data_IF_880645471837
#
_entry.id   IF_880645471837
#
_cell.length_a   1.000
_cell.length_b   1.000
_cell.length_c   1.000
_cell.angle_alpha   90.00
_cell.angle_beta   90.00
_cell.angle_gamma   90.00
#
_symmetry.space_group_name_H-M   'P 1'
#
loop_
_entity.id
_entity.type
_entity.pdbx_description
1 polymer ?
#
# COMPACT_ATOMS: atom_id res chain seq x y z
N UNK A 1 -7.03 6.06 84.32
CA UNK A 1 -7.85 6.17 82.72
C UNK A 1 -7.24 5.94 81.63
N UNK A 2 -7.52 5.21 81.09
CA UNK A 2 -6.25 4.67 79.90
C UNK A 2 -7.48 5.39 78.63
N UNK A 3 -6.68 6.01 78.04
CA UNK A 3 -7.20 5.99 76.54
C UNK A 3 -6.57 5.22 75.41
N UNK A 4 -7.33 4.00 75.22
CA UNK A 4 -6.70 2.97 73.66
C UNK A 4 -6.74 3.84 72.58
N UNK A 5 -5.41 4.12 71.65
CA UNK A 5 -5.68 4.36 70.63
C UNK A 5 -5.61 2.94 69.59
N UNK A 6 -6.56 2.83 68.62
CA UNK A 6 -6.52 1.95 67.75
C UNK A 6 -5.67 2.81 66.04
N UNK A 7 -5.16 1.86 65.87
CA UNK A 7 -4.28 1.73 64.30
C UNK A 7 -5.10 1.96 63.36
N UNK A 8 -6.01 2.77 62.53
CA UNK A 8 -6.58 2.60 61.18
C UNK A 8 -5.08 2.28 60.28
N UNK A 9 -5.25 0.61 59.71
CA UNK A 9 -5.05 0.34 58.68
C UNK A 9 -5.27 0.80 57.20
N UNK A 10 -4.30 1.54 56.71
CA UNK A 10 -4.81 2.25 55.49
C UNK A 10 -4.60 0.69 54.40
N UNK A 11 -5.77 0.40 53.48
CA UNK A 11 -5.28 -0.23 52.57
C UNK A 11 -4.85 0.30 51.46
N UNK A 12 -3.66 0.45 50.83
CA UNK A 12 -2.83 0.46 49.77
C UNK A 12 -3.76 0.69 48.40
N UNK A 13 -4.97 0.57 47.86
CA UNK A 13 -5.10 -0.30 47.09
C UNK A 13 -4.32 0.04 45.78
N UNK A 14 -3.07 -0.49 45.23
CA UNK A 14 -2.06 -0.72 43.87
C UNK A 14 -3.08 -0.44 42.74
N UNK A 15 -3.68 0.39 42.14
CA UNK A 15 -4.14 0.52 41.05
C UNK A 15 -3.28 0.77 40.11
N UNK A 16 -2.65 0.24 39.57
CA UNK A 16 -1.95 -0.07 38.64
C UNK A 16 -1.48 -0.61 37.73
N UNK A 17 -2.07 -1.60 37.24
CA UNK A 17 -2.47 -2.80 36.85
C UNK A 17 -2.96 -2.59 34.89
N UNK A 18 -3.51 -1.26 35.42
CA UNK A 18 -4.45 -1.31 33.41
C UNK A 18 -4.49 -0.61 32.71
N UNK A 19 -3.34 0.57 32.78
CA UNK A 19 -3.12 1.41 31.54
C UNK A 19 -1.70 1.00 30.94
N UNK A 20 -1.16 -0.02 31.50
CA UNK A 20 0.56 -0.28 30.35
C UNK A 20 -0.35 -1.61 29.45
N UNK A 21 -1.24 -2.63 29.88
CA UNK A 21 -1.78 -3.46 28.61
C UNK A 21 -2.49 -3.00 27.24
N UNK A 22 -3.02 -1.88 27.24
CA UNK A 22 -3.33 -1.13 25.87
C UNK A 22 -2.03 -0.19 25.20
N UNK A 23 -1.26 -0.25 25.67
CA UNK A 23 -0.50 0.74 24.94
C UNK A 23 0.43 -0.55 24.22
N UNK A 24 1.03 -1.66 24.88
CA UNK A 24 1.88 -2.85 24.61
C UNK A 24 0.85 -3.55 23.69
N UNK A 25 -0.27 -3.50 23.51
CA UNK A 25 -1.43 -4.04 22.49
C UNK A 25 -1.41 -2.94 20.88
N UNK A 26 -1.19 -2.04 20.72
CA UNK A 26 -1.28 -1.21 19.83
C UNK A 26 0.38 -0.75 19.41
N UNK A 27 0.97 -0.95 20.02
CA UNK A 27 2.55 -1.04 19.52
C UNK A 27 2.67 -1.96 18.84
N UNK A 28 2.38 -3.50 19.11
CA UNK A 28 2.45 -4.85 18.48
C UNK A 28 1.72 -4.37 17.29
N UNK A 29 0.61 -4.26 17.00
CA UNK A 29 0.02 -3.87 15.65
C UNK A 29 1.06 -2.95 14.58
N UNK A 30 1.46 -2.02 15.20
CA UNK A 30 2.07 -0.80 14.31
C UNK A 30 3.62 -1.79 14.05
N UNK A 31 3.92 -2.68 14.44
CA UNK A 31 5.63 -3.59 14.57
C UNK A 31 4.63 -4.82 14.08
N UNK A 32 3.99 -4.88 13.83
CA UNK A 32 3.56 -6.24 12.88
C UNK A 32 3.40 -6.11 11.29
N UNK A 33 2.26 -4.52 11.57
CA UNK A 33 2.66 -3.88 9.74
C UNK A 33 3.78 -3.73 9.28
N UNK A 34 4.72 -3.14 10.30
CA UNK A 34 6.38 -3.04 10.06
C UNK A 34 7.02 -4.09 8.94
N UNK A 35 7.04 -5.04 9.85
CA UNK A 35 7.43 -6.53 9.67
C UNK A 35 6.72 -6.99 8.31
N UNK A 36 5.77 -6.35 8.07
CA UNK A 36 4.70 -7.22 6.51
C UNK A 36 5.24 -6.17 5.80
N UNK A 37 5.93 -4.57 6.14
CA UNK A 37 6.03 -3.76 4.97
C UNK A 37 7.58 -4.68 4.06
N UNK A 38 9.07 -4.83 5.68
CA UNK A 38 9.78 -5.40 5.16
C UNK A 38 9.75 -6.58 4.66
N UNK A 39 8.48 -7.30 4.45
CA UNK A 39 8.65 -8.43 3.92
C UNK A 39 8.19 -8.46 2.17
N UNK A 40 7.30 -7.51 1.96
CA UNK A 40 7.09 -6.89 1.14
C UNK A 40 8.18 -6.27 0.25
N UNK A 41 9.19 -5.44 1.01
CA UNK A 41 10.42 -5.01 -0.22
C UNK A 41 11.51 -5.82 -0.18
N UNK A 42 11.48 -7.07 0.95
CA UNK A 42 12.21 -8.69 0.18
C UNK A 42 11.49 -9.22 -0.90
N UNK A 43 10.23 -9.46 -0.86
CA UNK A 43 9.47 -9.93 -2.19
C UNK A 43 9.71 -8.26 -3.77
N UNK A 44 9.96 -7.46 -2.89
CA UNK A 44 9.68 -6.82 -4.37
C UNK A 44 11.26 -6.37 -5.03
N UNK A 45 12.18 -6.66 -3.49
CA UNK A 45 13.68 -6.67 -3.66
C UNK A 45 14.00 -8.34 -4.84
N UNK A 46 13.59 -8.97 -4.53
CA UNK A 46 13.94 -10.52 -5.15
C UNK A 46 13.62 -10.59 -6.71
N UNK A 47 12.33 -9.88 -6.86
CA UNK A 47 11.43 -10.20 -8.17
C UNK A 47 12.12 -9.03 -9.31
N UNK A 48 12.95 -7.65 -8.90
CA UNK A 48 13.77 -6.47 -9.57
C UNK A 48 14.90 -7.06 -9.97
N UNK A 49 15.80 -8.21 -8.47
CA UNK A 49 16.97 -9.00 -9.35
C UNK A 49 17.06 -9.91 -9.81
N UNK A 50 15.30 -10.76 -10.09
CA UNK A 50 15.47 -11.35 -10.84
C UNK A 50 14.50 -11.03 -12.57
N UNK A 51 13.98 -9.90 -12.35
CA UNK A 51 14.32 -8.65 -13.56
C UNK A 51 15.43 -8.92 -14.09
N UNK A 52 16.00 -8.11 -13.34
CA UNK A 52 17.73 -7.19 -13.84
C UNK A 52 18.32 -8.52 -14.46
N UNK A 53 18.52 -10.04 -14.23
CA UNK A 53 19.15 -11.27 -14.74
C UNK A 53 18.32 -11.56 -16.14
N UNK A 54 17.30 -11.46 -16.21
CA UNK A 54 16.67 -12.09 -17.87
C UNK A 54 15.96 -11.18 -17.99
N UNK A 55 16.42 -9.82 -18.16
CA UNK A 55 16.13 -8.88 -19.05
C UNK A 55 16.91 -8.60 -20.27
N UNK A 56 17.73 -9.16 -20.35
CA UNK A 56 18.66 -10.05 -21.88
C UNK A 56 17.87 -10.79 -22.35
N UNK A 57 17.21 -11.71 -22.28
CA UNK A 57 16.86 -12.99 -22.16
C UNK A 57 15.54 -12.83 -23.05
N UNK A 58 15.48 -12.21 -23.91
CA UNK A 58 14.51 -12.05 -25.47
C UNK A 58 14.27 -13.29 -25.88
N UNK A 59 15.19 -14.01 -26.24
CA UNK A 59 14.94 -15.09 -27.21
C UNK A 59 14.54 -14.91 -28.47
N UNK A 60 14.88 -13.82 -29.30
CA UNK A 60 14.12 -13.53 -30.44
C UNK A 60 13.05 -13.17 -30.93
N UNK A 61 11.92 -12.66 -29.47
CA UNK A 61 11.01 -12.12 -29.72
C UNK A 61 10.80 -10.80 -29.49
N UNK A 62 9.47 -10.29 -29.22
CA UNK A 62 9.62 -8.62 -29.52
C UNK A 62 10.14 -7.80 -28.90
N UNK A 63 11.00 -6.89 -29.19
CA UNK A 63 11.56 -5.81 -28.20
C UNK A 63 10.99 -5.32 -27.33
N UNK A 64 11.01 -4.56 -25.79
CA UNK A 64 10.41 -3.75 -25.08
C UNK A 64 10.01 -2.36 -26.15
N UNK A 65 11.09 -1.82 -26.44
CA UNK A 65 10.76 -0.75 -27.29
C UNK A 65 9.42 -0.56 -28.48
N UNK A 66 9.32 -1.92 -28.84
CA UNK A 66 8.11 -1.88 -29.88
C UNK A 66 6.71 -2.05 -29.42
N UNK A 67 7.41 -2.35 -27.86
CA UNK A 67 5.97 -2.99 -27.37
C UNK A 67 5.25 -1.81 -26.46
N UNK A 68 5.97 -0.79 -25.36
CA UNK A 68 5.65 0.08 -24.85
C UNK A 68 5.28 1.11 -25.50
N UNK A 69 3.99 1.77 -25.12
CA UNK A 69 3.15 3.27 -25.14
C UNK A 69 4.19 3.50 -24.03
N UNK A 70 4.76 4.56 -23.78
CA UNK A 70 5.71 5.80 -22.67
C UNK A 70 4.61 6.65 -22.51
N UNK A 71 3.44 7.57 -23.58
CA UNK A 71 2.60 7.69 -23.06
C UNK A 71 1.94 7.05 -21.96
N UNK A 72 1.52 5.98 -22.04
CA UNK A 72 0.18 5.34 -21.28
C UNK A 72 1.16 5.12 -19.50
N UNK A 73 2.42 4.38 -19.41
CA UNK A 73 3.06 4.15 -18.57
C UNK A 73 3.38 5.74 -17.69
N UNK A 74 3.30 6.86 -18.70
CA UNK A 74 3.75 8.40 -17.36
C UNK A 74 2.02 8.40 -17.29
N UNK A 75 1.14 8.40 -18.27
CA UNK A 75 -0.18 8.36 -17.08
C UNK A 75 -0.49 7.94 -16.64
N UNK A 76 -0.06 6.74 -16.25
CA UNK A 76 0.34 5.99 -15.07
C UNK A 76 0.59 6.40 -13.97
N UNK A 77 1.70 6.80 -14.13
CA UNK A 77 2.62 7.42 -12.73
C UNK A 77 2.10 8.29 -12.57
N UNK A 78 1.60 9.62 -13.19
CA UNK A 78 1.03 10.57 -12.64
C UNK A 78 -0.38 10.59 -12.06
N UNK A 79 -1.47 9.45 -12.85
CA UNK A 79 -2.50 9.03 -11.54
C UNK A 79 -2.42 8.91 -10.15
N UNK A 80 -0.94 7.67 -10.36
CA UNK A 80 -0.50 7.30 -8.80
C UNK A 80 -0.10 8.53 -7.57
N UNK A 81 0.17 9.12 -8.30
CA UNK A 81 1.23 10.65 -7.43
C UNK A 81 -0.03 11.23 -7.26
N UNK A 82 -0.67 11.78 -8.24
CA UNK A 82 -2.13 12.32 -7.25
C UNK A 82 -3.19 11.75 -6.86
N UNK A 83 -2.71 10.50 -6.45
CA UNK A 83 -3.44 9.33 -6.00
C UNK A 83 -2.43 8.93 -4.53
N UNK A 84 -1.28 9.26 -4.17
CA UNK A 84 -0.73 9.63 -3.10
C UNK A 84 -0.81 10.78 -2.44
N UNK A 85 -0.70 12.02 -3.46
CA UNK A 85 -1.09 13.19 -2.81
C UNK A 85 -2.53 13.46 -2.19
N UNK A 86 -3.66 12.84 -2.70
CA UNK A 86 -5.42 12.82 -2.40
C UNK A 86 -5.23 12.14 -1.01
N UNK A 87 -4.45 10.59 -0.88
CA UNK A 87 -4.12 10.04 0.29
C UNK A 87 -3.78 10.60 1.46
N UNK A 88 -2.92 11.81 0.91
CA UNK A 88 -1.87 12.73 1.96
C UNK A 88 -3.09 13.38 2.67
N UNK A 89 -3.64 14.34 1.74
CA UNK A 89 -4.81 15.24 2.12
C UNK A 89 -6.27 14.33 3.03
N UNK A 90 -6.17 13.19 2.84
CA UNK A 90 -7.54 12.41 3.69
C UNK A 90 -6.91 11.93 5.25
N UNK A 91 -5.79 11.79 4.88
CA UNK A 91 -5.35 12.19 6.62
C UNK A 91 -5.08 13.62 6.98
N UNK A 92 -5.10 14.34 6.39
CA UNK A 92 -4.71 15.97 6.76
C UNK A 92 -6.57 15.95 7.53
N UNK A 93 -7.34 15.13 6.94
CA UNK A 93 -8.42 15.74 7.30
C UNK A 93 -9.33 15.27 8.19
N UNK A 94 -8.42 13.84 8.40
CA UNK A 94 -8.76 12.62 9.72
C UNK A 94 -8.65 13.53 10.85
N UNK A 95 -6.97 14.11 10.79
CA UNK A 95 -6.49 15.30 11.84
C UNK A 95 -7.74 15.98 12.31
N UNK A 96 -7.98 16.72 11.28
CA UNK A 96 -9.05 17.76 11.50
C UNK A 96 -10.42 17.50 12.16
N UNK A 97 -10.67 16.05 12.13
CA UNK A 97 -11.87 14.86 12.79
C UNK A 97 -12.98 15.67 11.81
N UNK A 98 -12.28 15.78 10.12
CA UNK A 98 -14.00 16.34 9.39
C UNK A 98 -13.86 15.05 8.63
N UNK A 99 -15.15 14.37 9.12
CA UNK A 99 -15.52 12.85 8.67
C UNK A 99 -15.97 12.86 7.78
N UNK A 100 -16.55 14.41 6.82
CA UNK A 100 -17.01 13.86 5.10
C UNK A 100 -16.06 14.12 4.67
N UNK A 101 -14.92 15.23 4.63
CA UNK A 101 -13.80 15.25 4.19
C UNK A 101 -12.81 13.87 3.56
N UNK A 102 -12.75 13.30 4.82
CA UNK A 102 -11.65 11.82 5.04
C UNK A 102 -12.82 11.25 3.92
N UNK A 103 -13.84 11.25 4.01
CA UNK A 103 -14.76 9.99 2.76
C UNK A 103 -14.49 10.62 1.58
N UNK A 104 -14.52 11.70 1.44
CA UNK A 104 -14.58 12.00 -0.20
C UNK A 104 -13.06 11.80 -0.96
N UNK A 105 -12.03 12.56 -0.08
CA UNK A 105 -10.69 12.48 -0.66
C UNK A 105 -10.02 10.95 -0.63
N UNK A 106 -10.80 9.77 0.24
CA UNK A 106 -10.42 8.64 -0.16
C UNK A 106 -11.25 7.94 -0.95
N UNK A 107 -12.55 9.03 -1.57
CA UNK A 107 -13.19 8.15 -2.53
C UNK A 107 -12.32 8.56 -3.74
N UNK A 108 -11.90 10.05 -4.09
CA UNK A 108 -11.09 10.40 -4.85
C UNK A 108 -9.99 9.64 -5.15
N UNK A 109 -9.06 9.27 -4.08
CA UNK A 109 -8.29 8.24 -4.31
C UNK A 109 -8.17 6.82 -4.27
N UNK A 110 -9.53 6.53 -3.98
CA UNK A 110 -10.16 4.78 -4.22
C UNK A 110 -9.85 5.05 -6.25
N UNK A 111 -10.38 5.70 -6.88
CA UNK A 111 -11.12 5.69 -7.94
C UNK A 111 -9.95 6.40 -8.62
N UNK A 112 -8.95 7.11 -8.58
CA UNK A 112 -7.64 7.13 -9.27
C UNK A 112 -6.85 6.02 -9.26
N UNK A 113 -6.88 5.16 -8.45
CA UNK A 113 -6.07 3.71 -7.97
C UNK A 113 -6.74 2.92 -8.97
N UNK A 114 -7.97 2.39 -9.19
CA UNK A 114 -9.46 1.98 -9.47
C UNK A 114 -8.95 2.36 -11.41
N UNK A 115 -8.38 3.81 -11.57
CA UNK A 115 -8.32 4.11 -12.92
C UNK A 115 -6.41 3.84 -13.50
N UNK A 116 -5.89 3.36 -12.64
CA UNK A 116 -4.77 2.81 -12.44
C UNK A 116 -5.30 1.52 -13.07
N UNK A 117 -5.45 0.22 -12.19
CA UNK A 117 -5.43 -1.23 -12.47
C UNK A 117 -6.03 -0.60 -13.78
N UNK A 118 -7.19 -0.31 -13.95
CA UNK A 118 -8.39 -0.87 -15.45
C UNK A 118 -7.17 -0.26 -16.38
N UNK A 119 -6.10 0.72 -16.63
CA UNK A 119 -5.11 1.01 -17.56
C UNK A 119 -4.13 -0.12 -17.70
N UNK A 120 -3.61 -0.40 -16.16
CA UNK A 120 -2.18 -1.67 -16.50
C UNK A 120 -3.16 -3.17 -16.93
N UNK A 121 -4.43 -3.33 -16.63
CA UNK A 121 -4.77 -4.26 -16.94
C UNK A 121 -5.36 -4.27 -18.70
N UNK A 122 -5.23 -3.38 -19.39
CA UNK A 122 -5.83 -3.06 -20.46
C UNK A 122 -4.78 -3.20 -21.58
N UNK A 123 -3.46 -2.34 -20.35
CA UNK A 123 -1.66 -2.87 -21.30
C UNK A 123 -1.66 -4.33 -21.31
N UNK A 124 -2.11 -5.28 -20.21
CA UNK A 124 -2.12 -6.53 -20.34
C UNK A 124 -2.72 -7.02 -21.14
N UNK A 125 -3.63 -7.15 -21.64
CA UNK A 125 -4.54 -7.56 -22.63
C UNK A 125 -4.11 -7.12 -23.66
N UNK A 126 -4.03 -5.90 -24.32
CA UNK A 126 -3.12 -5.55 -25.40
C UNK A 126 -1.79 -6.58 -25.52
N UNK A 127 -1.06 -6.79 -24.81
CA UNK A 127 0.40 -7.44 -25.07
C UNK A 127 0.03 -9.04 -25.68
N UNK A 128 -1.18 -9.45 -24.81
CA UNK A 128 -1.70 -10.46 -24.69
C UNK A 128 -2.38 -11.31 -26.42
N UNK A 129 -2.95 -9.86 -27.05
CA UNK A 129 -3.66 -10.20 -28.32
C UNK A 129 -2.78 -9.52 -29.36
N UNK A 130 -1.46 -9.22 -29.17
CA UNK A 130 -0.20 -9.26 -30.13
C UNK A 130 0.89 -10.12 -30.15
N UNK A 131 0.22 -11.60 -29.30
CA UNK A 131 1.26 -12.41 -29.01
C UNK A 131 1.72 -12.66 -27.90
N UNK A 132 2.16 -11.77 -27.31
CA UNK A 132 2.93 -11.70 -25.60
C UNK A 132 2.78 -12.28 -24.36
N UNK A 133 3.22 -13.41 -24.10
CA UNK A 133 2.94 -13.94 -22.92
C UNK A 133 4.36 -14.34 -21.66
N UNK A 134 3.46 -14.84 -20.89
CA UNK A 134 4.61 -15.20 -19.48
C UNK A 134 5.40 -16.19 -20.22
N UNK A 135 5.12 -17.54 -21.12
CA UNK A 135 6.02 -18.17 -21.50
C UNK A 135 6.62 -17.69 -23.24
N UNK A 136 6.29 -16.60 -23.56
CA UNK A 136 6.95 -16.56 -24.66
C UNK A 136 8.71 -15.84 -24.34
N UNK A 137 9.06 -15.23 -23.40
CA UNK A 137 10.48 -15.43 -22.84
C UNK A 137 10.82 -14.86 -21.52
N UNK A 138 12.11 -15.22 -21.39
CA UNK A 138 12.64 -15.19 -20.30
C UNK A 138 12.20 -13.44 -19.28
N UNK A 139 12.48 -12.45 -20.22
CA UNK A 139 12.55 -11.35 -19.95
C UNK A 139 10.19 -11.02 -19.83
N UNK A 140 9.73 -11.46 -20.85
CA UNK A 140 8.26 -10.73 -20.86
C UNK A 140 7.97 -12.07 -19.18
N UNK A 141 8.27 -13.21 -18.70
CA UNK A 141 7.96 -13.97 -17.71
C UNK A 141 8.21 -13.01 -16.16
N UNK A 142 9.54 -12.76 -16.49
CA UNK A 142 9.78 -11.73 -15.05
C UNK A 142 9.45 -10.45 -15.14
N UNK A 143 8.43 -9.72 -16.50
CA UNK A 143 7.97 -8.77 -16.62
C UNK A 143 6.57 -8.52 -16.17
N UNK A 144 5.78 -9.76 -16.75
CA UNK A 144 4.52 -10.02 -16.02
C UNK A 144 4.36 -10.53 -14.93
N UNK A 145 5.33 -10.98 -14.07
CA UNK A 145 5.45 -11.51 -12.89
C UNK A 145 5.12 -10.07 -11.71
N UNK A 146 6.75 -9.29 -12.08
CA UNK A 146 6.76 -7.93 -11.14
C UNK A 146 5.78 -7.15 -11.44
N UNK A 147 5.34 -6.57 -12.59
CA UNK A 147 4.13 -5.33 -12.54
C UNK A 147 2.64 -6.32 -12.22
N UNK A 148 2.91 -7.15 -12.65
CA UNK A 148 1.21 -7.92 -12.33
C UNK A 148 1.47 -8.43 -10.59
N UNK A 149 2.41 -8.96 -9.95
CA UNK A 149 2.68 -8.61 -8.04
C UNK A 149 2.60 -7.34 -7.71
N UNK A 150 2.76 -6.52 -8.65
CA UNK A 150 2.32 -4.99 -8.23
C UNK A 150 1.18 -4.58 -8.03
N UNK A 151 0.35 -4.68 -9.44
CA UNK A 151 -0.90 -4.62 -9.61
C UNK A 151 -1.65 -5.29 -8.54
N UNK A 152 -1.56 -6.41 -8.01
CA UNK A 152 -2.17 -7.37 -7.21
C UNK A 152 -2.50 -6.52 -5.83
N UNK A 153 -0.99 -5.45 -5.39
CA UNK A 153 -0.76 -5.53 -4.23
C UNK A 153 -1.86 -4.36 -3.69
N UNK A 154 -1.88 -3.31 -5.68
CA UNK A 154 -3.11 -2.30 -5.45
C UNK A 154 -3.95 -2.18 -5.34
N UNK A 155 -4.43 -3.35 -6.14
CA UNK A 155 -5.54 -4.34 -6.01
C UNK A 155 -6.26 -4.34 -4.63
N UNK A 156 -5.42 -4.99 -3.61
CA UNK A 156 -5.62 -5.72 -2.31
C UNK A 156 -5.63 -4.38 -1.60
N UNK A 157 -4.83 -3.35 -1.94
CA UNK A 157 -5.09 -2.08 -1.25
C UNK A 157 -5.88 -1.07 -1.09
N UNK A 158 -6.85 -1.32 -2.28
CA UNK A 158 -8.11 -0.83 -3.06
C UNK A 158 -9.17 -1.21 -2.02
N UNK A 159 -9.25 -2.75 -2.09
CA UNK A 159 -10.34 -3.29 -1.42
C UNK A 159 -10.02 -2.82 -0.11
N UNK A 160 -8.84 -2.68 0.74
CA UNK A 160 -8.85 -2.91 2.36
C UNK A 160 -9.40 -0.99 2.60
N UNK A 161 -9.04 -0.02 1.31
CA UNK A 161 -9.52 0.98 1.35
C UNK A 161 -10.80 1.21 1.37
N UNK A 162 -11.89 0.34 0.49
CA UNK A 162 -13.23 0.28 0.44
C UNK A 162 -13.61 0.06 1.93
N UNK A 163 -13.18 -0.92 2.47
CA UNK A 163 -13.48 -1.86 3.10
C UNK A 163 -13.37 -0.64 4.75
N UNK A 164 -11.94 0.69 4.32
CA UNK A 164 -12.14 1.56 5.66
C UNK A 164 -13.22 2.67 5.75
N UNK A 165 -13.27 2.99 4.34
CA UNK A 165 -14.63 3.92 3.79
C UNK A 165 -16.01 3.44 4.17
N UNK A 166 -16.11 2.15 4.26
CA UNK A 166 -17.63 1.38 5.47
C UNK A 166 -17.51 1.39 6.05
N UNK A 167 -16.26 1.19 6.97
CA UNK A 167 -16.38 1.33 8.74
C UNK A 167 -16.47 2.45 9.02
N UNK A 168 -15.69 3.79 8.28
CA UNK A 168 -15.78 5.05 8.84
C UNK A 168 -17.60 5.64 8.67
N UNK A 169 -17.31 5.23 7.57
CA UNK A 169 -18.96 5.76 7.40
C UNK A 169 -19.92 5.06 8.26
N UNK A 170 -19.88 4.25 9.09
CA UNK A 170 -20.63 3.38 10.67
C UNK A 170 -20.40 3.80 11.59
N UNK A 171 -19.35 3.10 11.66
CA UNK A 171 -18.42 3.83 13.17
C UNK A 171 -17.95 5.54 13.27
N UNK A 172 -17.94 6.10 12.23
CA UNK A 172 -17.29 7.20 12.75
C UNK A 172 -15.51 7.48 12.77
N UNK A 173 -15.29 8.74 13.23
CA UNK A 173 -13.99 8.39 13.25
C UNK A 173 -13.39 8.44 15.19
N UNK A 174 -13.06 7.20 15.07
CA UNK A 174 -12.13 6.43 16.52
C UNK A 174 -10.76 6.49 16.53
N UNK A 175 -10.07 6.59 17.95
CA UNK A 175 -8.63 6.22 17.33
C UNK A 175 -8.48 4.86 16.90
N UNK A 176 -9.10 3.22 16.76
CA UNK A 176 -8.76 2.56 15.93
C UNK A 176 -9.21 2.67 14.73
N UNK A 177 -10.14 3.84 14.15
CA UNK A 177 -10.08 4.31 12.39
C UNK A 177 -9.20 5.00 12.09
N UNK A 178 -8.89 6.12 13.16
CA UNK A 178 -7.31 6.79 12.93
C UNK A 178 -6.38 6.36 12.77
N UNK A 179 -5.69 4.97 13.39
CA UNK A 179 -4.68 4.13 13.21
C UNK A 179 -4.80 3.55 11.75
N UNK A 180 -5.90 3.03 11.25
CA UNK A 180 -6.23 2.06 10.25
C UNK A 180 -6.05 3.10 8.92
N UNK A 181 -6.60 3.86 8.81
CA UNK A 181 -6.40 5.19 7.89
C UNK A 181 -5.23 5.26 7.67
N UNK A 182 -4.49 5.82 8.77
CA UNK A 182 -2.81 6.03 8.72
C UNK A 182 -1.92 4.81 8.13
N UNK A 183 -2.34 3.56 8.83
CA UNK A 183 -1.43 2.57 8.29
C UNK A 183 -2.41 2.01 6.70
N UNK A 184 -3.51 2.32 6.13
CA UNK A 184 -3.06 2.27 4.69
C UNK A 184 -2.79 3.56 3.60
N UNK A 185 -3.14 4.62 4.16
CA UNK A 185 -2.26 5.66 3.71
C UNK A 185 -0.88 5.20 3.67
N UNK A 186 0.16 5.02 4.59
CA UNK A 186 1.36 4.25 4.71
C UNK A 186 1.84 3.32 3.96
N UNK A 187 1.14 2.21 3.72
CA UNK A 187 0.93 1.38 2.48
C UNK A 187 0.53 1.59 1.21
N UNK A 188 0.04 2.87 0.77
CA UNK A 188 -0.22 3.10 -0.39
C UNK A 188 0.65 4.16 -0.91
N UNK A 189 1.53 4.85 -0.12
CA UNK A 189 2.64 5.69 -0.49
C UNK A 189 4.07 4.56 -0.54
N UNK A 190 3.70 3.49 -0.09
CA UNK A 190 4.64 2.37 -0.19
C UNK A 190 4.80 1.81 -1.29
N UNK A 191 3.46 1.56 -1.92
CA UNK A 191 3.24 0.75 -3.36
C UNK A 191 3.64 1.93 -4.52
N UNK A 192 3.39 3.58 -4.11
CA UNK A 192 3.86 4.54 -5.64
C UNK A 192 5.55 4.36 -5.05
N UNK A 193 6.26 4.25 -3.98
CA UNK A 193 7.92 4.21 -4.53
C UNK A 193 7.96 2.78 -4.92
N UNK A 194 7.16 1.50 -4.86
CA UNK A 194 7.60 0.21 -5.49
C UNK A 194 7.51 0.89 -7.14
N UNK A 195 6.27 1.54 -7.28
CA UNK A 195 5.71 1.96 -9.15
C UNK A 195 6.84 2.69 -9.40
N UNK A 196 7.30 3.71 -8.50
CA UNK A 196 8.48 4.40 -9.30
C UNK A 196 10.04 3.67 -9.23
N UNK A 197 10.31 2.62 -8.57
CA UNK A 197 11.15 1.05 -8.77
C UNK A 197 11.13 0.55 -10.33
N UNK A 198 9.78 0.11 -10.24
CA UNK A 198 9.38 -0.40 -12.17
C UNK A 198 9.20 0.26 -13.02
N UNK A 199 8.78 1.44 -12.47
CA UNK A 199 8.97 2.74 -14.03
C UNK A 199 10.38 2.38 -14.37
N UNK A 200 11.16 2.79 -13.18
CA UNK A 200 13.07 3.10 -13.82
C UNK A 200 13.22 2.31 -14.22
N UNK A 201 12.81 1.27 -13.51
CA UNK A 201 14.34 -0.33 -13.75
C UNK A 201 13.37 -1.05 -15.01
N UNK A 202 12.31 -1.12 -14.95
CA UNK A 202 11.32 -2.05 -16.18
C UNK A 202 11.10 -1.73 -17.53
N UNK A 203 10.87 -0.08 -17.26
CA UNK A 203 10.41 0.26 -18.41
C UNK A 203 11.48 1.40 -19.23
N UNK A 204 12.10 2.27 -18.17
CA UNK A 204 13.68 3.64 -18.46
C UNK A 204 14.68 2.04 -19.12
N UNK A 205 14.97 1.35 -18.38
CA UNK A 205 16.06 0.55 -19.05
C UNK A 205 15.59 -0.52 -20.32
N UNK A 206 14.17 -1.13 -20.27
CA UNK A 206 14.05 -1.82 -21.54
C UNK A 206 13.85 -0.74 -22.50
N UNK A 207 13.56 0.51 -22.86
CA UNK A 207 13.53 1.36 -23.42
C UNK A 207 15.15 1.95 -24.46
N UNK A 208 15.99 1.80 -23.12
CA UNK A 208 17.61 2.70 -23.43
C UNK A 208 18.70 1.02 -24.52
#
# INVERSE_FOLDING_TARGET
MAHTVTPHGGHDHNDHGHHDDHHDHESIKVLGFWMFLITDVILFGTLFATFSVLHNSTNGGPTPHEMFEMPGVIAETFILLTSSFTSGIAVLQMHKGNKKGLIGWLIITALLGASFIFLEVSEFIKMVDEGVTIGTSGYWSAFFTLVGTHGLHVSVGLCWMVGLMIQIGKRGITPVTKRKVTIVSLYWHFLDVVWIFVLTVVYLMGVM
#
